data_IF_402805904434
#
_entry.id   IF_402805904434
#
_cell.length_a   1.000
_cell.length_b   1.000
_cell.length_c   1.000
_cell.angle_alpha   90.00
_cell.angle_beta   90.00
_cell.angle_gamma   90.00
#
_symmetry.space_group_name_H-M   'P 1'
#
loop_
_entity.id
_entity.type
_entity.pdbx_description
1 polymer ?
#
# COMPACT_ATOMS: atom_id res chain seq x y z
N UNK A 1 -9.85 -35.77 -1.18
CA UNK A 1 -8.83 -35.22 -0.90
C UNK A 1 -8.12 -34.81 -2.25
N UNK A 2 -8.50 -33.38 -2.25
CA UNK A 2 -6.75 -32.70 -2.45
C UNK A 2 -7.93 -30.86 -3.28
N UNK A 3 -7.00 -29.94 -2.32
CA UNK A 3 -7.59 -28.76 -2.63
C UNK A 3 -6.05 -28.27 -3.31
N UNK A 4 -6.22 -28.20 -4.62
CA UNK A 4 -4.88 -27.13 -4.37
C UNK A 4 -5.24 -26.09 -5.46
N UNK A 5 -4.50 -25.07 -4.76
CA UNK A 5 -4.64 -23.86 -4.49
C UNK A 5 -4.34 -22.87 -5.71
N UNK A 6 -5.52 -21.75 -5.74
CA UNK A 6 -5.39 -21.03 -6.82
C UNK A 6 -4.66 -19.47 -6.59
N UNK A 7 -3.46 -19.85 -6.68
CA UNK A 7 -2.58 -19.39 -6.35
C UNK A 7 -2.92 -17.82 -7.57
N UNK A 8 -3.81 -17.03 -7.15
CA UNK A 8 -3.55 -15.85 -8.14
C UNK A 8 -2.70 -15.35 -7.50
N UNK A 9 -1.68 -15.40 -9.12
CA UNK A 9 -0.41 -14.31 -9.50
C UNK A 9 -1.06 -13.02 -9.54
N UNK A 10 -1.35 -12.15 -8.53
CA UNK A 10 -1.50 -10.71 -9.09
C UNK A 10 -0.54 -9.88 -9.70
N UNK A 11 0.16 -10.33 -10.96
CA UNK A 11 1.73 -9.99 -11.35
C UNK A 11 0.87 -7.91 -11.40
N UNK A 12 1.73 -7.51 -10.67
CA UNK A 12 1.97 -6.21 -10.43
C UNK A 12 1.80 -5.14 -12.11
N UNK A 13 2.66 -5.97 -12.58
CA UNK A 13 3.17 -5.87 -14.15
C UNK A 13 2.08 -5.44 -14.74
N UNK A 14 0.88 -6.50 -14.85
CA UNK A 14 0.08 -6.86 -16.20
C UNK A 14 -0.74 -4.94 -16.40
N UNK A 15 -1.42 -4.69 -14.85
CA UNK A 15 -2.08 -3.28 -14.41
C UNK A 15 -1.53 -2.07 -14.82
N UNK A 16 -0.01 -1.96 -14.82
CA UNK A 16 0.51 -0.83 -14.96
C UNK A 16 0.63 -0.65 -16.61
N UNK A 17 0.82 -1.86 -17.41
CA UNK A 17 1.21 -1.71 -18.51
C UNK A 17 -0.45 -1.39 -18.88
N UNK A 18 -1.50 -1.76 -19.42
CA UNK A 18 -2.81 -1.28 -19.31
C UNK A 18 -2.83 0.20 -19.17
N UNK A 19 -2.53 0.50 -17.76
CA UNK A 19 -2.99 2.41 -17.75
C UNK A 19 -1.78 2.86 -18.57
N UNK A 20 -0.84 2.56 -19.00
CA UNK A 20 0.22 3.59 -19.39
C UNK A 20 0.31 3.47 -21.38
N UNK A 21 -0.78 2.76 -21.61
CA UNK A 21 -0.37 2.20 -22.96
C UNK A 21 -1.46 3.32 -23.53
N UNK A 22 -2.78 3.96 -23.30
CA UNK A 22 -3.16 4.99 -23.68
C UNK A 22 -1.89 6.66 -24.10
N UNK A 23 -1.26 6.48 -22.90
CA UNK A 23 -0.60 7.81 -22.97
C UNK A 23 1.14 7.46 -23.76
N UNK A 24 1.52 6.65 -24.00
CA UNK A 24 2.78 6.06 -24.20
C UNK A 24 2.56 4.97 -25.47
N UNK A 25 1.98 4.65 -26.50
CA UNK A 25 1.76 3.29 -27.39
C UNK A 25 2.46 4.35 -28.21
N UNK A 26 2.98 5.38 -28.46
CA UNK A 26 3.18 6.39 -30.03
C UNK A 26 4.93 6.32 -29.22
N UNK A 27 5.17 6.65 -27.97
CA UNK A 27 6.33 6.57 -27.33
C UNK A 27 7.41 5.77 -27.52
N UNK A 28 8.88 6.29 -27.65
CA UNK A 28 9.70 4.72 -28.00
C UNK A 28 9.84 3.75 -26.53
N UNK A 29 10.65 2.37 -26.74
CA UNK A 29 10.18 1.56 -26.10
C UNK A 29 11.41 1.91 -24.81
N UNK A 30 12.41 2.79 -24.07
CA UNK A 30 12.82 3.32 -23.58
C UNK A 30 12.21 3.94 -22.70
N UNK A 31 11.81 5.12 -23.62
CA UNK A 31 10.47 6.10 -22.49
C UNK A 31 9.51 5.25 -21.64
N UNK A 32 9.02 4.46 -22.38
CA UNK A 32 7.89 3.40 -21.69
C UNK A 32 8.46 2.87 -20.58
N UNK A 33 9.72 2.05 -20.57
CA UNK A 33 10.46 1.50 -19.65
C UNK A 33 10.78 2.35 -18.33
N UNK A 34 11.58 3.78 -18.51
CA UNK A 34 11.68 4.78 -17.43
C UNK A 34 10.11 5.10 -17.08
N UNK A 35 9.12 5.54 -17.60
CA UNK A 35 7.80 5.51 -16.78
C UNK A 35 7.72 4.12 -16.21
N UNK A 36 7.43 3.56 -16.78
CA UNK A 36 6.77 2.40 -15.79
C UNK A 36 7.73 1.67 -14.82
N UNK A 37 8.91 1.63 -14.98
CA UNK A 37 10.44 1.81 -13.45
C UNK A 37 9.99 2.55 -12.72
N UNK A 38 9.77 4.32 -12.70
CA UNK A 38 9.40 5.05 -11.78
C UNK A 38 8.47 5.25 -11.05
N UNK A 39 7.43 4.21 -11.93
CA UNK A 39 5.78 4.49 -11.07
C UNK A 39 5.87 3.00 -9.98
N UNK A 40 6.74 1.93 -10.71
CA UNK A 40 6.88 0.79 -9.76
C UNK A 40 8.36 1.28 -8.41
N UNK A 41 8.75 1.79 -9.11
CA UNK A 41 10.00 2.42 -7.74
C UNK A 41 9.03 3.10 -6.65
N UNK A 42 7.85 4.04 -6.97
CA UNK A 42 7.25 5.00 -6.37
C UNK A 42 6.58 3.82 -5.33
N UNK A 43 5.50 2.72 -6.22
CA UNK A 43 4.73 2.01 -5.19
C UNK A 43 5.46 0.72 -4.33
N UNK A 44 6.78 0.60 -4.85
CA UNK A 44 7.35 -0.27 -4.28
C UNK A 44 8.31 0.52 -2.61
N UNK A 45 8.26 1.86 -2.44
CA UNK A 45 8.48 2.83 -1.57
C UNK A 45 7.42 2.77 -0.32
N UNK A 46 7.36 1.88 0.93
CA UNK A 46 6.55 1.55 1.90
C UNK A 46 6.34 2.70 2.17
N UNK A 47 4.76 3.11 3.14
CA UNK A 47 4.29 3.75 3.56
C UNK A 47 5.07 4.21 5.22
N UNK A 48 4.88 5.51 5.90
CA UNK A 48 5.31 5.29 7.02
C UNK A 48 4.21 4.28 7.92
N UNK A 49 3.18 4.22 7.85
CA UNK A 49 2.00 3.85 8.46
C UNK A 49 2.74 2.02 8.03
N UNK A 50 3.17 1.68 6.97
CA UNK A 50 3.62 0.54 6.81
C UNK A 50 4.83 0.05 7.71
N UNK A 51 5.84 0.83 7.41
CA UNK A 51 7.42 0.76 7.83
C UNK A 51 7.67 0.82 9.59
N UNK A 52 6.46 1.42 10.10
CA UNK A 52 6.41 1.57 11.87
C UNK A 52 5.58 0.16 12.00
N UNK A 53 4.59 -0.32 11.48
CA UNK A 53 3.47 -1.57 11.83
C UNK A 53 4.47 -2.29 11.48
N UNK A 54 5.57 -2.78 10.32
CA UNK A 54 6.57 -3.66 10.06
C UNK A 54 7.44 -3.91 11.22
N UNK A 55 8.14 -2.34 11.64
CA UNK A 55 9.19 -2.24 12.76
C UNK A 55 8.57 -3.04 14.02
N UNK A 56 7.06 -2.94 14.68
CA UNK A 56 6.59 -3.35 15.46
C UNK A 56 6.28 -5.19 15.53
N UNK A 57 6.51 -5.81 14.16
CA UNK A 57 5.84 -6.60 14.09
C UNK A 57 4.99 -7.15 13.67
N UNK A 58 3.57 -6.35 13.51
CA UNK A 58 2.30 -6.55 13.49
C UNK A 58 1.67 -6.74 11.70
N UNK A 59 1.26 -7.93 12.03
CA UNK A 59 0.54 -7.82 10.20
C UNK A 59 -0.36 -7.06 10.11
N UNK A 60 -0.66 -6.52 9.00
CA UNK A 60 -2.31 -5.58 8.55
C UNK A 60 -3.54 -6.30 9.73
N UNK A 61 -3.61 -7.05 9.50
CA UNK A 61 -4.88 -8.65 10.22
C UNK A 61 -4.82 -8.13 11.91
N UNK A 62 -3.39 -8.58 12.54
CA UNK A 62 -3.34 -7.71 13.40
C UNK A 62 -3.31 -6.09 14.28
N UNK A 63 -3.02 -5.26 13.40
CA UNK A 63 -2.67 -4.38 13.33
C UNK A 63 -4.24 -3.76 13.44
N UNK A 64 -5.85 -4.05 12.79
CA UNK A 64 -6.96 -4.11 12.74
C UNK A 64 -7.78 -4.53 13.63
N UNK A 65 -7.46 -5.54 14.26
CA UNK A 65 -7.95 -5.89 15.57
C UNK A 65 -7.83 -5.61 16.88
N UNK A 66 -6.34 -5.04 16.99
CA UNK A 66 -5.90 -4.29 18.27
C UNK A 66 -6.33 -2.75 18.06
N UNK A 67 -6.09 -1.91 16.54
CA UNK A 67 -6.73 -0.65 16.58
C UNK A 67 -8.26 -0.56 16.62
N UNK A 68 -9.25 -1.52 15.97
CA UNK A 68 -10.41 -1.41 15.59
C UNK A 68 -10.50 -0.57 14.20
N UNK A 69 -9.84 -0.20 13.50
CA UNK A 69 -9.54 0.06 12.39
C UNK A 69 -9.49 -1.00 11.40
N UNK A 70 -10.39 -0.86 10.44
CA UNK A 70 -11.14 -2.45 9.35
C UNK A 70 -9.92 -2.38 8.85
N UNK A 71 -9.03 -3.72 8.40
CA UNK A 71 -8.33 -4.31 7.76
C UNK A 71 -8.54 -3.71 5.72
N UNK A 72 -9.48 -3.21 5.36
CA UNK A 72 -9.60 -2.25 4.36
C UNK A 72 -9.13 -1.44 4.56
N UNK A 73 -9.80 -0.20 5.55
CA UNK A 73 -8.79 0.88 5.87
C UNK A 73 -7.40 0.53 5.83
N UNK A 74 -6.04 0.15 6.29
CA UNK A 74 -5.26 -0.16 6.47
C UNK A 74 -4.63 -0.64 5.34
N UNK A 75 -5.24 -1.37 4.52
CA UNK A 75 -4.57 -1.94 3.41
C UNK A 75 -4.80 -0.48 2.43
N UNK A 76 -5.92 -0.08 2.78
CA UNK A 76 -6.07 1.38 1.28
C UNK A 76 -4.58 2.46 1.80
N UNK A 77 -4.75 2.84 2.93
CA UNK A 77 -3.45 3.42 3.60
C UNK A 77 -2.04 3.21 3.23
N UNK A 78 -1.43 1.54 3.28
CA UNK A 78 -0.41 1.43 2.82
C UNK A 78 -0.17 1.17 1.80
N UNK A 79 -1.47 1.13 0.67
CA UNK A 79 -1.35 1.00 -0.89
C UNK A 79 -1.52 2.51 -1.31
N UNK A 80 -1.53 3.41 -0.25
CA UNK A 80 -1.90 4.68 -1.21
C UNK A 80 -3.43 5.05 -2.00
N UNK A 81 -4.15 3.86 -1.55
CA UNK A 81 -5.60 4.23 -2.19
C UNK A 81 -6.58 5.24 -1.19
N UNK A 82 -5.89 4.99 -0.36
CA UNK A 82 -6.55 6.73 0.95
C UNK A 82 -5.20 7.37 1.10
N UNK A 83 -5.51 8.73 1.12
CA UNK A 83 -4.32 9.79 2.06
C UNK A 83 -4.86 9.43 3.24
N UNK A 84 -3.69 8.84 4.52
CA UNK A 84 -3.56 9.09 5.63
C UNK A 84 -3.40 10.35 6.32
N UNK A 85 -3.56 11.43 5.74
CA UNK A 85 -3.69 12.94 5.57
C UNK A 85 -4.43 13.04 5.89
N UNK A 86 -5.46 12.50 5.57
CA UNK A 86 -6.95 12.60 5.25
C UNK A 86 -8.16 11.52 6.38
N UNK A 87 -7.03 10.82 7.28
CA UNK A 87 -7.77 9.84 7.96
C UNK A 87 -8.34 10.54 8.96
N UNK A 88 -9.38 10.04 10.01
CA UNK A 88 -9.83 10.82 10.89
C UNK A 88 -9.43 10.63 11.92
N UNK A 89 -9.36 11.48 13.02
CA UNK A 89 -8.38 11.96 14.02
C UNK A 89 -8.32 10.57 15.07
N UNK A 90 -9.46 10.23 14.77
CA UNK A 90 -9.91 8.79 15.86
C UNK A 90 -9.16 7.95 15.83
N UNK A 91 -9.28 7.36 13.73
CA UNK A 91 -8.65 5.88 13.11
C UNK A 91 -6.95 6.54 13.86
N UNK A 92 -6.39 7.45 13.42
CA UNK A 92 -5.35 8.11 13.57
C UNK A 92 -4.33 7.86 14.74
N UNK A 93 -5.56 7.97 15.78
CA UNK A 93 -4.93 8.45 17.34
C UNK A 93 -4.87 6.29 17.44
N UNK A 94 -5.59 5.93 17.19
CA UNK A 94 -6.22 4.61 17.53
C UNK A 94 -5.08 3.36 16.77
N UNK A 95 -4.42 3.93 15.55
CA UNK A 95 -3.02 3.27 14.85
C UNK A 95 -2.28 3.60 15.94
N UNK A 96 -1.78 4.62 15.79
CA UNK A 96 -0.58 5.33 16.51
C UNK A 96 -0.30 4.98 18.15
N UNK A 97 -1.57 4.48 18.84
CA UNK A 97 -1.63 4.13 19.82
C UNK A 97 -0.96 2.11 20.16
N UNK A 98 -1.85 1.41 19.37
CA UNK A 98 -1.13 0.30 18.60
C UNK A 98 0.13 0.60 18.45
N UNK A 99 0.65 1.42 17.49
CA UNK A 99 2.66 1.26 17.00
C UNK A 99 3.25 1.48 18.41
N UNK A 100 2.50 2.35 19.34
CA UNK A 100 3.58 3.11 20.22
C UNK A 100 4.46 4.10 19.56
N UNK A 101 3.42 4.74 18.40
CA UNK A 101 4.26 6.38 17.89
C UNK A 101 3.39 7.71 18.29
N UNK A 102 3.39 8.92 17.67
CA UNK A 102 3.29 9.93 17.50
C UNK A 102 1.96 9.47 16.60
N UNK A 103 0.53 10.59 16.35
CA UNK A 103 0.03 10.08 15.23
C UNK A 103 0.72 10.66 14.06
N UNK A 104 1.37 12.11 14.35
CA UNK A 104 2.22 12.67 13.26
C UNK A 104 3.28 11.96 12.46
N UNK A 105 4.33 10.72 13.58
CA UNK A 105 4.92 9.72 12.46
C UNK A 105 4.53 8.63 11.81
N UNK A 106 3.10 8.97 11.13
CA UNK A 106 2.55 8.10 10.44
C UNK A 106 1.84 9.01 9.26
N UNK A 107 1.89 10.19 8.92
CA UNK A 107 1.65 11.44 7.94
C UNK A 107 2.48 11.19 6.98
N UNK A 108 2.36 11.55 6.01
CA UNK A 108 2.80 11.77 4.94
C UNK A 108 2.38 12.03 3.11
#
# INVERSE_FOLDING_TARGET
MLTAATESSSDPSGGVVQKLYPTLHEASEEKFVDVANSILKRKNIATKLQTVRKAVGLSQKELSEKSGVTLRMIQQYEQRAKDINKASAGNLFALARVLGCKAEDLLE
#
